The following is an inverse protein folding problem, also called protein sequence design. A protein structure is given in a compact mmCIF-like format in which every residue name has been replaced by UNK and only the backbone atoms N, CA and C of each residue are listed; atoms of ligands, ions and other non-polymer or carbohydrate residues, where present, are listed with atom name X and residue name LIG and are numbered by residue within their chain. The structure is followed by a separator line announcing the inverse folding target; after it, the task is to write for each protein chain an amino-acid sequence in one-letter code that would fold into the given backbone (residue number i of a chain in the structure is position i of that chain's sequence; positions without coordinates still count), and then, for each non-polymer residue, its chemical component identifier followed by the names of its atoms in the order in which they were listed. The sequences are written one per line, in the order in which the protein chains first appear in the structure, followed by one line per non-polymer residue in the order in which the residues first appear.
data_IF_899578805149
#
_entry.id   IF_899578805149
#
_cell.length_a   1.000
_cell.length_b   1.000
_cell.length_c   1.000
_cell.angle_alpha   90.00
_cell.angle_beta   90.00
_cell.angle_gamma   90.00
#
_symmetry.space_group_name_H-M   'P 1'
#
loop_
_entity.id
_entity.type
_entity.pdbx_description
1 polymer ?
#
# COMPACT_ATOMS: atom_id res chain seq x y z
N UNK A 1 -19.10 -6.21 -38.55
CA UNK A 1 -18.87 -6.85 -37.28
C UNK A 1 -20.21 -6.50 -36.63
N UNK A 2 -20.70 -8.15 -36.00
CA UNK A 2 -21.61 -8.05 -35.13
C UNK A 2 -21.28 -7.22 -33.22
N UNK A 3 -22.09 -6.48 -32.91
CA UNK A 3 -21.81 -6.09 -31.94
C UNK A 3 -21.35 -6.56 -30.79
N UNK A 4 -21.97 -8.30 -30.72
CA UNK A 4 -21.37 -8.74 -29.86
C UNK A 4 -19.82 -9.48 -30.03
N UNK A 5 -19.50 -9.55 -30.97
CA UNK A 5 -17.97 -9.77 -31.54
C UNK A 5 -16.93 -8.48 -30.37
N UNK A 6 -17.36 -7.14 -30.86
CA UNK A 6 -16.73 -6.17 -29.73
C UNK A 6 -16.77 -5.96 -28.50
N UNK A 7 -17.90 -6.75 -27.95
CA UNK A 7 -18.05 -6.56 -26.72
C UNK A 7 -17.19 -7.95 -26.02
N UNK A 8 -16.86 -8.86 -26.92
CA UNK A 8 -16.35 -10.00 -26.38
C UNK A 8 -14.76 -9.96 -26.43
N UNK A 9 -14.20 -8.78 -27.65
CA UNK A 9 -13.35 -8.62 -27.44
C UNK A 9 -13.06 -7.43 -26.82
N UNK A 10 -13.57 -6.74 -26.01
CA UNK A 10 -13.17 -5.81 -25.34
C UNK A 10 -13.30 -6.05 -23.69
N UNK A 11 -14.18 -7.29 -23.16
CA UNK A 11 -14.35 -8.17 -22.20
C UNK A 11 -12.60 -8.87 -22.21
N UNK A 12 -12.39 -9.43 -23.20
CA UNK A 12 -10.90 -10.27 -23.36
C UNK A 12 -9.90 -9.20 -22.94
N UNK A 13 -10.04 -7.62 -23.31
CA UNK A 13 -9.10 -6.94 -23.21
C UNK A 13 -8.70 -6.54 -22.07
N UNK A 14 -10.21 -6.27 -20.91
CA UNK A 14 -9.86 -5.87 -19.72
C UNK A 14 -9.41 -6.96 -18.73
N UNK A 15 -10.06 -8.43 -19.41
CA UNK A 15 -9.39 -9.70 -18.12
C UNK A 15 -7.69 -9.20 -18.71
N UNK A 16 -7.15 -9.39 -19.69
CA UNK A 16 -5.74 -9.03 -20.13
C UNK A 16 -5.22 -8.08 -19.27
N UNK A 17 -5.82 -6.73 -19.49
CA UNK A 17 -4.95 -5.77 -18.35
C UNK A 17 -5.23 -6.11 -16.83
N UNK A 18 -6.33 -6.42 -16.82
CA UNK A 18 -5.90 -7.22 -15.22
C UNK A 18 -5.00 -7.91 -14.46
N UNK A 19 -5.20 -9.21 -15.77
CA UNK A 19 -4.11 -9.86 -15.12
C UNK A 19 -2.74 -9.30 -15.06
N UNK A 20 -2.55 -8.65 -16.22
CA UNK A 20 -0.93 -7.72 -16.03
C UNK A 20 -0.64 -6.94 -14.92
N UNK A 21 -1.62 -6.35 -14.78
CA UNK A 21 -2.06 -5.60 -13.35
C UNK A 21 -1.46 -6.48 -12.14
N UNK A 22 -2.20 -7.37 -12.05
CA UNK A 22 -1.67 -8.43 -11.31
C UNK A 22 -0.44 -8.95 -10.58
N UNK A 23 0.09 -9.78 -12.12
CA UNK A 23 1.78 -10.37 -12.43
C UNK A 23 2.12 -9.26 -11.88
N UNK A 24 2.25 -8.03 -12.33
CA UNK A 24 3.29 -6.60 -11.93
C UNK A 24 3.19 -6.87 -10.23
N UNK A 25 2.27 -6.57 -9.96
CA UNK A 25 1.66 -6.08 -7.86
C UNK A 25 2.36 -7.15 -7.11
N UNK A 26 2.11 -8.60 -7.94
CA UNK A 26 2.49 -10.07 -6.93
C UNK A 26 4.63 -9.83 -7.39
N UNK A 27 4.71 -9.81 -8.35
CA UNK A 27 6.24 -9.39 -8.90
C UNK A 27 6.67 -8.16 -8.07
N UNK A 28 6.58 -7.18 -7.83
CA UNK A 28 6.79 -6.07 -6.85
C UNK A 28 6.58 -6.47 -5.54
N UNK A 29 6.02 -7.27 -5.26
CA UNK A 29 5.20 -7.50 -3.73
C UNK A 29 6.42 -8.90 -3.61
N UNK A 30 7.17 -9.93 -4.20
CA UNK A 30 7.79 -10.95 -4.42
C UNK A 30 9.32 -9.88 -3.96
N UNK A 31 9.93 -9.11 -5.26
CA UNK A 31 10.99 -8.36 -4.73
C UNK A 31 10.99 -7.35 -3.55
N UNK A 32 10.15 -6.67 -2.99
CA UNK A 32 9.83 -6.11 -1.48
C UNK A 32 10.33 -7.13 -0.47
N UNK A 33 9.70 -8.50 -0.45
CA UNK A 33 10.07 -9.22 0.14
C UNK A 33 11.61 -9.74 0.57
N UNK A 34 12.15 -10.03 -0.60
CA UNK A 34 13.57 -10.62 -0.89
C UNK A 34 14.58 -9.71 -0.11
N UNK A 35 14.43 -8.40 -1.21
CA UNK A 35 15.58 -7.38 -0.54
C UNK A 35 14.57 -5.77 -0.20
N UNK A 36 13.86 -5.50 -0.03
CA UNK A 36 13.34 -4.60 0.79
C UNK A 36 13.62 -4.13 1.51
N UNK A 37 14.25 -3.06 2.60
CA UNK A 37 14.34 -2.48 3.28
C UNK A 37 13.14 -2.90 4.65
N UNK A 38 13.34 -3.49 5.70
CA UNK A 38 12.18 -3.28 6.69
C UNK A 38 12.60 -2.44 8.11
N UNK A 39 11.42 -1.60 8.41
CA UNK A 39 11.61 -0.81 9.10
C UNK A 39 10.52 -1.16 10.09
N UNK A 40 10.56 -0.22 11.22
CA UNK A 40 9.78 -0.10 12.25
C UNK A 40 9.05 0.92 11.94
N UNK A 41 7.18 0.72 12.18
CA UNK A 41 6.38 1.79 11.78
C UNK A 41 5.51 1.85 13.28
N UNK A 42 5.19 2.62 13.31
CA UNK A 42 3.97 3.22 14.29
C UNK A 42 2.43 2.96 13.86
N UNK A 43 1.67 2.79 13.82
CA UNK A 43 0.09 3.03 13.89
C UNK A 43 -0.52 4.87 14.43
N UNK A 44 -0.37 5.66 13.34
CA UNK A 44 -1.13 6.73 13.72
C UNK A 44 -2.38 7.27 13.46
N UNK A 45 -3.38 7.99 14.23
CA UNK A 45 -4.60 8.38 14.35
C UNK A 45 -4.09 9.68 12.50
N UNK A 46 -5.43 9.32 11.70
CA UNK A 46 -5.37 10.35 10.85
C UNK A 46 -5.55 11.61 11.20
N UNK A 47 -4.44 12.89 10.61
CA UNK A 47 -4.43 14.17 11.02
C UNK A 47 -5.47 14.90 10.51
N UNK A 48 -5.94 15.34 10.63
CA UNK A 48 -6.95 16.03 9.84
C UNK A 48 -6.52 17.43 9.48
N UNK A 49 -5.20 18.20 10.37
CA UNK A 49 -5.38 19.50 10.80
C UNK A 49 -4.11 19.62 9.46
N UNK A 50 -3.71 18.52 8.48
CA UNK A 50 -2.71 18.77 7.76
C UNK A 50 -3.18 19.29 6.67
N UNK A 51 -5.03 19.12 6.07
CA UNK A 51 -5.32 20.03 5.63
C UNK A 51 -5.47 19.88 3.74
N UNK A 52 -5.11 18.23 3.69
CA UNK A 52 -4.91 18.50 2.00
C UNK A 52 -6.30 17.25 1.60
N UNK A 53 -6.92 17.49 0.79
CA UNK A 53 -7.75 16.76 0.06
C UNK A 53 -7.70 15.23 0.32
N UNK A 54 -6.17 14.53 -0.05
CA UNK A 54 -6.21 13.23 -0.10
C UNK A 54 -6.11 13.03 1.52
N UNK A 55 -5.84 13.79 2.67
CA UNK A 55 -5.76 13.51 3.47
C UNK A 55 -7.43 12.95 4.47
N UNK A 56 -8.41 13.94 4.02
CA UNK A 56 -9.53 13.82 4.36
C UNK A 56 -10.27 12.43 3.88
N UNK A 57 -9.90 12.41 2.60
CA UNK A 57 -10.28 11.01 2.11
C UNK A 57 -9.68 9.77 2.80
N UNK A 58 -8.55 9.83 3.81
CA UNK A 58 -8.13 8.47 4.43
C UNK A 58 -8.19 9.03 5.79
N UNK A 59 -9.19 9.56 6.23
CA UNK A 59 -9.60 9.66 7.35
C UNK A 59 -10.48 8.62 7.85
N UNK A 60 -10.27 7.90 9.38
CA UNK A 60 -10.47 6.60 9.31
C UNK A 60 -9.78 5.62 8.53
N UNK A 61 -8.95 5.63 7.84
CA UNK A 61 -8.28 4.50 7.32
C UNK A 61 -6.68 3.93 8.58
N UNK A 62 -6.11 3.12 8.66
CA UNK A 62 -5.14 3.14 8.95
C UNK A 62 -3.73 3.37 8.67
N UNK A 63 -3.53 4.42 9.10
CA UNK A 63 -1.95 5.17 8.59
C UNK A 63 -0.90 4.69 9.30
N UNK A 64 -0.01 4.28 8.69
CA UNK A 64 1.35 4.17 9.51
C UNK A 64 2.12 5.16 9.19
N UNK A 65 3.43 6.12 10.50
CA UNK A 65 4.57 6.34 10.36
C UNK A 65 6.12 5.85 10.29
N UNK A 66 6.63 5.62 9.54
CA UNK A 66 8.05 4.71 9.50
C UNK A 66 9.35 5.82 9.27
N UNK A 67 10.02 6.20 9.08
CA UNK A 67 11.09 6.26 9.48
C UNK A 67 12.37 5.68 8.35
N UNK A 68 12.90 6.36 7.15
CA UNK A 68 13.71 5.88 6.13
C UNK A 68 14.79 5.58 6.79
N UNK A 69 15.93 5.19 5.92
CA UNK A 69 17.31 5.40 6.50
C UNK A 69 18.08 6.76 6.41
N UNK A 70 17.32 6.97 5.60
CA UNK A 70 17.84 8.59 5.44
C UNK A 70 17.70 9.59 6.92
N UNK A 71 16.69 9.30 7.82
CA UNK A 71 16.00 9.42 8.45
C UNK A 71 14.69 10.59 8.48
N UNK A 72 14.37 10.02 6.90
CA UNK A 72 12.81 11.26 6.69
C UNK A 72 11.87 10.45 7.20
N UNK A 73 10.67 11.01 7.93
CA UNK A 73 10.03 10.13 8.32
C UNK A 73 8.75 10.36 7.20
N UNK A 74 8.24 9.24 6.53
CA UNK A 74 7.26 8.74 5.78
C UNK A 74 6.31 8.28 6.51
N UNK A 75 5.14 8.79 5.40
CA UNK A 75 3.86 7.79 6.13
C UNK A 75 3.04 6.82 5.19
N UNK A 76 2.44 5.93 5.45
CA UNK A 76 2.01 4.80 4.67
C UNK A 76 0.25 4.35 4.88
N UNK A 77 -0.57 4.32 3.92
CA UNK A 77 -2.06 3.71 4.47
C UNK A 77 -1.87 3.19 3.73
N UNK A 78 -2.48 1.91 4.57
CA UNK A 78 -2.61 0.43 4.51
C UNK A 78 -3.93 0.32 3.32
N UNK A 79 -3.80 -0.44 2.52
CA UNK A 79 -5.00 -0.74 1.32
C UNK A 79 -5.19 -2.16 1.15
N UNK A 80 -6.06 -2.86 0.62
CA UNK A 80 -7.65 -2.18 1.01
C UNK A 80 -7.81 -2.92 2.55
N UNK A 81 -8.86 -1.40 2.99
CA UNK A 81 -9.31 -1.81 4.13
C UNK A 81 -10.39 -2.51 4.59
N UNK A 82 -10.67 -3.17 5.35
CA UNK A 82 -11.66 -4.26 5.51
C UNK A 82 -12.55 -4.24 6.88
N UNK A 83 -13.27 -4.32 7.10
CA UNK A 83 -14.24 -4.34 8.94
C UNK A 83 -13.16 -5.14 9.65
N UNK A 84 -12.19 -6.01 9.92
CA UNK A 84 -11.46 -6.91 10.33
C UNK A 84 -10.29 -6.20 10.82
N UNK A 85 -10.02 -4.83 10.21
CA UNK A 85 -8.76 -4.58 10.40
C UNK A 85 -8.66 -3.62 11.72
N UNK A 86 -9.88 -3.20 12.54
CA UNK A 86 -9.66 -2.28 13.52
C UNK A 86 -8.43 -2.51 14.99
N UNK A 87 -8.23 -4.27 14.89
CA UNK A 87 -7.38 -4.86 15.82
C UNK A 87 -6.00 -4.61 15.67
N UNK A 88 -5.72 -3.78 14.37
CA UNK A 88 -4.41 -3.59 13.67
C UNK A 88 -3.67 -2.21 14.44
N UNK A 89 -4.77 -1.92 14.20
CA UNK A 89 -4.96 0.32 15.44
C UNK A 89 -3.72 0.07 16.32
N UNK A 90 -3.97 -1.19 16.81
CA UNK A 90 -3.19 -0.94 18.25
C UNK A 90 -1.99 -1.98 18.30
N UNK A 91 -1.48 -2.65 16.97
CA UNK A 91 -0.43 -3.33 17.22
C UNK A 91 0.88 -2.74 16.37
N UNK A 92 1.98 -3.31 17.05
CA UNK A 92 3.48 -2.99 16.42
C UNK A 92 3.47 -3.21 15.07
N UNK A 93 3.92 -2.12 14.38
CA UNK A 93 3.94 -2.42 12.63
C UNK A 93 4.94 -2.49 12.29
N UNK A 94 5.17 -2.67 10.76
CA UNK A 94 6.24 -2.48 10.37
C UNK A 94 6.38 -2.14 9.18
N UNK A 95 7.33 -1.48 7.84
CA UNK A 95 7.09 -1.07 6.89
C UNK A 95 8.06 -1.79 5.92
N UNK A 96 7.76 -2.52 4.72
CA UNK A 96 8.87 -2.78 3.67
C UNK A 96 9.00 -1.93 2.29
N UNK A 97 9.63 -0.84 2.37
CA UNK A 97 9.74 -0.46 1.15
C UNK A 97 11.30 -0.75 0.48
N UNK A 98 11.26 -0.07 -0.79
CA UNK A 98 12.42 -0.33 -1.66
C UNK A 98 13.21 1.01 -1.85
N UNK A 99 14.64 0.69 -1.12
CA UNK A 99 15.33 1.35 -0.99
C UNK A 99 15.98 2.16 -2.33
N UNK A 100 15.85 1.96 -3.26
CA UNK A 100 16.50 2.69 -4.74
C UNK A 100 14.82 3.34 -5.21
N UNK A 101 13.95 3.13 -4.84
CA UNK A 101 12.54 4.10 -5.02
C UNK A 101 12.57 4.16 -3.88
N UNK A 102 12.45 5.07 -2.97
CA UNK A 102 12.02 5.27 -1.65
C UNK A 102 10.72 6.20 -1.72
N UNK A 103 10.16 6.68 -3.11
CA UNK A 103 9.09 7.78 -2.80
C UNK A 103 8.13 6.98 -4.39
N UNK A 104 7.91 5.43 -4.47
CA UNK A 104 6.90 5.03 -5.68
C UNK A 104 6.04 4.44 -4.51
N UNK A 105 4.96 5.05 -4.61
CA UNK A 105 3.62 5.04 -4.35
C UNK A 105 2.97 3.13 -4.21
N UNK A 106 3.55 2.47 -5.02
CA UNK A 106 3.36 1.05 -5.14
C UNK A 106 4.41 -0.06 -4.44
N UNK A 107 5.35 0.74 -4.51
CA UNK A 107 6.97 -0.45 -3.53
C UNK A 107 6.65 -0.12 -2.37
N UNK A 108 5.81 -0.20 -1.29
CA UNK A 108 5.69 -0.25 -0.21
C UNK A 108 4.67 -1.33 -0.02
N UNK A 109 5.13 -2.30 1.66
CA UNK A 109 3.90 -2.99 1.88
C UNK A 109 4.36 -2.96 3.60
N UNK A 110 2.87 -2.83 4.38
CA UNK A 110 3.16 -3.03 5.71
C UNK A 110 2.52 -3.93 6.77
N UNK A 111 3.30 -4.55 7.40
CA UNK A 111 2.88 -5.64 8.40
C UNK A 111 2.34 -5.14 9.35
N UNK A 112 1.47 -5.95 10.31
CA UNK A 112 0.98 -5.62 11.98
C UNK A 112 1.43 -6.58 12.58
N UNK A 113 1.18 -6.78 13.73
CA UNK A 113 1.19 -7.13 14.81
C UNK A 113 2.57 -7.80 15.21
N UNK A 114 3.08 -8.64 16.33
CA UNK A 114 4.61 -8.69 17.19
C UNK A 114 5.09 -10.08 16.03
N UNK A 115 4.32 -10.53 15.25
CA UNK A 115 5.20 -11.58 14.49
C UNK A 115 4.95 -10.87 12.70
N UNK A 116 4.32 -10.25 12.52
CA UNK A 116 4.17 -9.56 11.21
C UNK A 116 4.14 -10.66 10.12
N UNK A 117 2.67 -11.65 10.17
CA UNK A 117 2.68 -13.08 9.65
C UNK A 117 2.31 -12.82 8.05
N UNK A 118 1.85 -11.25 7.79
CA UNK A 118 0.96 -11.14 6.77
C UNK A 118 1.44 -9.44 6.82
N UNK A 119 1.74 -9.39 5.28
CA UNK A 119 1.82 -8.46 4.77
C UNK A 119 1.09 -7.40 3.60
N UNK A 120 0.43 -6.52 3.71
CA UNK A 120 -0.49 -5.72 3.02
C UNK A 120 -0.14 -4.77 2.18
N UNK A 121 -0.75 -4.49 1.12
CA UNK A 121 -0.73 -3.32 -0.03
C UNK A 121 -0.47 -2.04 0.87
N UNK A 122 0.58 -1.35 0.82
CA UNK A 122 0.22 0.23 1.57
C UNK A 122 0.62 1.00 0.17
N UNK A 123 -0.02 2.04 0.25
CA UNK A 123 0.45 3.23 -0.48
C UNK A 123 0.99 4.72 0.27
N UNK A 124 1.93 5.21 -0.06
CA UNK A 124 2.49 6.53 0.84
C UNK A 124 1.75 7.49 0.44
N UNK A 125 1.72 8.11 1.60
CA UNK A 125 1.10 9.61 1.74
C UNK A 125 1.57 10.67 1.53
N UNK A 126 2.11 11.38 0.77
CA UNK A 126 3.19 12.20 0.02
C UNK A 126 2.97 13.19 0.85
N UNK A 127 4.25 13.50 1.36
CA UNK A 127 4.94 14.87 1.80
C UNK A 127 4.42 15.44 0.76
N UNK A 128 3.57 16.86 1.15
CA UNK A 128 3.66 17.75 1.09
C UNK A 128 4.46 19.24 0.77
#
# INVERSE_FOLDING_TARGET
MSWSVVVVLAVLLLVLLQALLWQRRARIRRELLSYGTRVAAQVIGPDPARGDRDSARDLGRLLVAYRTAEGQEKRALKYPQKRGDAWMANEPAAVIYDPKRPDDAERLIVGFGRTKKKWYPARQQRAS
#
